data_IF_175052772547
#
_entry.id   IF_175052772547
#
_cell.length_a   1.000
_cell.length_b   1.000
_cell.length_c   1.000
_cell.angle_alpha   90.00
_cell.angle_beta   90.00
_cell.angle_gamma   90.00
#
_symmetry.space_group_name_H-M   'P 1'
#
loop_
_entity.id
_entity.type
_entity.pdbx_description
1 polymer ?
#
# COMPACT_ATOMS: atom_id res chain seq x y z
N UNK A 1 35.24 -2.21 15.30
CA UNK A 1 34.77 -0.91 14.90
C UNK A 1 33.08 -0.99 15.57
N UNK A 2 32.84 -0.21 16.19
CA UNK A 2 31.47 0.02 16.44
C UNK A 2 30.17 0.22 15.58
N UNK A 3 29.29 -0.44 15.10
CA UNK A 3 28.91 0.22 13.97
C UNK A 3 27.79 1.15 14.83
N UNK A 4 27.86 2.44 14.48
CA UNK A 4 27.03 3.40 14.90
C UNK A 4 25.22 2.63 14.86
N UNK A 5 24.63 2.10 15.41
CA UNK A 5 23.19 1.69 15.33
C UNK A 5 22.49 3.25 15.63
N UNK A 6 22.19 3.64 14.19
CA UNK A 6 21.66 4.94 13.08
C UNK A 6 19.87 4.68 13.79
N UNK A 7 19.78 5.31 14.97
CA UNK A 7 18.01 5.76 15.61
C UNK A 7 17.10 6.03 14.47
N UNK A 8 16.14 5.50 14.55
CA UNK A 8 14.84 5.85 13.32
C UNK A 8 14.30 7.27 13.92
N UNK A 9 14.02 7.98 13.00
CA UNK A 9 13.75 9.31 12.78
C UNK A 9 11.83 9.28 13.61
N UNK A 10 11.51 9.04 14.73
CA UNK A 10 10.45 9.06 15.01
C UNK A 10 9.41 9.53 14.67
N UNK A 11 9.52 10.91 14.07
CA UNK A 11 8.44 11.93 13.47
C UNK A 11 8.72 12.39 12.07
N UNK A 12 9.60 11.47 11.01
CA UNK A 12 9.55 11.48 9.76
C UNK A 12 8.35 10.29 9.40
N UNK A 13 7.77 10.70 8.42
CA UNK A 13 7.10 10.15 6.85
C UNK A 13 8.17 10.42 5.30
N UNK A 14 8.32 9.01 5.02
CA UNK A 14 8.93 9.00 3.61
C UNK A 14 7.46 8.80 2.83
N UNK A 15 7.74 9.59 1.41
CA UNK A 15 6.76 8.78 0.48
C UNK A 15 7.47 8.04 -0.36
N UNK A 16 7.20 6.90 -0.98
CA UNK A 16 7.76 5.94 -1.60
C UNK A 16 7.48 5.97 -2.87
N UNK A 17 7.76 6.15 -3.88
CA UNK A 17 6.99 6.21 -5.34
C UNK A 17 8.54 5.42 -6.34
N UNK A 18 7.65 4.33 -7.12
CA UNK A 18 8.56 3.80 -8.72
C UNK A 18 7.94 4.73 -9.73
N UNK A 19 8.88 5.48 -10.57
CA UNK A 19 8.67 6.14 -11.37
C UNK A 19 9.02 5.72 -13.09
N UNK A 20 7.96 5.46 -13.85
CA UNK A 20 8.39 5.42 -15.26
C UNK A 20 7.71 5.90 -15.93
N UNK A 21 6.39 7.13 -15.58
CA UNK A 21 5.56 8.27 -15.73
C UNK A 21 6.07 9.14 -14.99
N UNK A 22 6.67 9.87 -16.08
CA UNK A 22 7.19 11.43 -14.92
C UNK A 22 5.94 12.64 -14.59
N UNK A 23 5.30 12.66 -15.83
CA UNK A 23 3.79 13.60 -16.02
C UNK A 23 3.30 13.06 -14.50
N UNK A 24 2.57 11.70 -14.99
CA UNK A 24 1.73 11.13 -13.74
C UNK A 24 2.46 11.52 -12.29
N UNK A 25 4.10 11.50 -12.30
CA UNK A 25 4.48 11.62 -10.78
C UNK A 25 4.76 13.21 -10.69
N UNK A 26 4.79 13.27 -11.79
CA UNK A 26 4.58 15.01 -11.35
C UNK A 26 3.67 16.15 -10.67
N UNK A 27 2.16 15.22 -11.19
CA UNK A 27 0.54 15.37 -10.79
C UNK A 27 0.83 14.55 -9.02
N UNK A 28 1.25 13.59 -8.94
CA UNK A 28 1.40 12.65 -7.30
C UNK A 28 2.44 13.84 -6.96
N UNK A 29 3.39 14.18 -6.95
CA UNK A 29 4.08 15.69 -6.10
C UNK A 29 3.14 16.48 -5.65
N UNK A 30 2.72 17.40 -7.14
CA UNK A 30 1.92 18.26 -6.71
C UNK A 30 0.41 18.33 -5.69
N UNK A 31 -0.12 16.65 -5.55
CA UNK A 31 -1.26 16.45 -4.56
C UNK A 31 -0.24 16.41 -3.42
N UNK A 32 1.09 16.33 -2.71
CA UNK A 32 1.40 16.01 -1.70
C UNK A 32 2.38 17.30 -1.49
N UNK A 33 2.25 18.40 -1.92
CA UNK A 33 2.33 19.59 -1.45
C UNK A 33 1.19 20.06 -0.97
N UNK A 34 -0.19 19.80 -1.31
CA UNK A 34 -1.44 20.36 -0.60
C UNK A 34 -1.48 19.44 1.11
N UNK A 35 -0.58 18.40 1.43
CA UNK A 35 -1.12 17.74 2.62
C UNK A 35 -0.91 18.80 3.85
N UNK A 36 -1.42 18.86 4.70
CA UNK A 36 -1.01 19.44 6.15
C UNK A 36 -0.48 18.22 6.44
N UNK A 37 0.70 18.96 7.47
CA UNK A 37 2.02 17.75 8.48
C UNK A 37 1.25 18.97 9.72
N UNK A 38 1.23 17.51 10.78
CA UNK A 38 1.29 18.04 12.19
C UNK A 38 2.79 19.14 12.80
N UNK A 39 2.81 20.08 13.71
CA UNK A 39 4.08 20.22 13.82
C UNK A 39 5.29 19.18 14.40
N UNK A 40 6.51 19.18 13.96
CA UNK A 40 7.45 18.35 14.20
C UNK A 40 7.47 17.27 13.43
N UNK A 41 6.25 16.87 12.72
CA UNK A 41 6.53 15.73 11.94
C UNK A 41 7.26 16.13 10.36
N UNK A 42 8.53 15.78 10.16
CA UNK A 42 9.10 15.85 8.98
C UNK A 42 8.35 14.79 7.73
N UNK A 43 8.60 15.57 6.25
CA UNK A 43 8.63 15.06 5.46
C UNK A 43 9.76 14.47 4.48
N UNK A 44 10.04 12.98 3.85
CA UNK A 44 10.67 12.76 3.13
C UNK A 44 9.74 12.42 1.91
N UNK A 45 10.59 12.18 0.63
CA UNK A 45 10.12 12.10 -0.71
C UNK A 45 11.42 10.93 -1.31
N UNK A 46 11.00 9.54 -1.61
CA UNK A 46 12.15 8.86 -2.49
C UNK A 46 11.46 8.59 -3.53
N UNK A 47 12.21 8.98 -4.75
CA UNK A 47 11.74 8.23 -5.82
C UNK A 47 12.45 6.94 -6.62
N UNK A 48 12.36 6.19 -7.47
CA UNK A 48 13.54 5.14 -8.09
C UNK A 48 12.52 5.23 -9.08
N UNK A 49 12.97 5.62 -10.40
CA UNK A 49 13.20 5.52 -12.03
C UNK A 49 13.82 4.49 -12.75
N UNK A 50 14.50 3.21 -11.74
CA UNK A 50 15.27 2.35 -12.86
C UNK A 50 14.82 1.01 -11.67
N UNK A 51 13.70 0.87 -10.91
CA UNK A 51 13.58 -0.26 -10.31
C UNK A 51 12.91 -1.65 -11.41
N UNK A 52 13.29 -2.49 -11.18
CA UNK A 52 12.89 -3.87 -12.07
C UNK A 52 11.50 -4.25 -11.55
N UNK A 53 10.99 -3.71 -10.44
CA UNK A 53 10.09 -4.38 -10.31
C UNK A 53 9.52 -3.56 -8.70
N UNK A 54 8.28 -3.52 -8.29
CA UNK A 54 7.93 -2.74 -7.36
C UNK A 54 8.25 -2.81 -5.66
N UNK A 55 8.68 -4.43 -5.60
CA UNK A 55 9.08 -4.76 -4.66
C UNK A 55 10.98 -4.04 -4.47
N UNK A 56 11.33 -4.65 -4.96
CA UNK A 56 12.93 -4.50 -5.11
C UNK A 56 13.04 -2.78 -5.61
N UNK A 57 12.28 -2.16 -5.64
CA UNK A 57 12.35 -0.36 -5.84
C UNK A 57 11.68 0.02 -3.79
N UNK A 58 11.02 -0.46 -3.24
CA UNK A 58 10.29 -0.11 -2.19
C UNK A 58 11.08 -0.86 -1.39
N UNK A 59 11.64 -1.96 -1.27
CA UNK A 59 13.49 -2.33 -0.63
C UNK A 59 14.37 -1.76 -0.72
N UNK A 60 14.48 -0.94 -1.62
CA UNK A 60 15.75 0.28 -1.94
C UNK A 60 15.35 1.26 -0.76
N UNK A 61 14.32 1.78 -0.80
CA UNK A 61 13.59 2.96 0.01
C UNK A 61 13.97 2.43 1.39
N UNK A 62 13.50 1.01 1.73
CA UNK A 62 13.71 0.67 3.27
C UNK A 62 15.33 0.58 3.61
N UNK A 63 16.33 0.38 2.72
CA UNK A 63 17.72 0.62 2.82
C UNK A 63 18.14 2.21 2.93
N UNK A 64 17.37 2.87 2.22
CA UNK A 64 18.06 4.41 2.16
C UNK A 64 17.28 5.30 3.24
N UNK A 65 16.40 4.87 2.92
CA UNK A 65 15.13 6.20 4.41
C UNK A 65 15.18 5.50 5.65
N UNK A 66 14.82 6.35 6.25
CA UNK A 66 15.34 6.32 7.95
C UNK A 66 13.90 6.47 8.41
N UNK A 67 13.36 6.95 7.44
CA UNK A 67 11.36 7.74 8.25
C UNK A 67 10.64 6.40 8.56
N UNK A 68 10.57 6.33 9.99
CA UNK A 68 9.73 5.55 10.49
C UNK A 68 8.37 5.04 10.05
N UNK A 69 7.87 5.78 8.74
CA UNK A 69 6.30 5.75 8.89
C UNK A 69 6.66 5.39 7.15
N UNK A 70 6.76 4.95 6.38
CA UNK A 70 6.44 4.68 4.57
C UNK A 70 5.32 4.80 3.95
N UNK A 71 5.15 5.19 3.06
CA UNK A 71 3.90 5.30 2.31
C UNK A 71 4.33 4.91 0.68
N UNK A 72 3.94 4.19 0.27
CA UNK A 72 4.04 3.43 -0.69
C UNK A 72 3.21 3.65 -1.41
N UNK A 73 3.07 4.47 -2.91
CA UNK A 73 2.32 4.86 -3.55
C UNK A 73 2.41 4.60 -5.12
N UNK A 74 1.89 4.47 -5.89
CA UNK A 74 1.82 4.43 -7.04
C UNK A 74 1.53 5.84 -7.54
N UNK A 75 2.53 5.81 -8.77
CA UNK A 75 2.80 7.40 -9.31
C UNK A 75 1.71 8.33 -9.91
N UNK A 76 0.64 7.46 -10.76
CA UNK A 76 -0.76 7.85 -10.61
C UNK A 76 -1.67 7.90 -9.50
N UNK A 77 -1.61 7.73 -8.23
CA UNK A 77 -1.96 8.13 -7.05
C UNK A 77 -2.30 9.20 -6.40
N UNK A 78 -2.98 10.12 -5.86
CA UNK A 78 -2.74 11.45 -5.63
C UNK A 78 -3.90 11.32 -4.99
N UNK A 79 -3.46 11.80 -3.59
CA UNK A 79 -3.96 11.89 -2.42
C UNK A 79 -4.73 13.14 -2.25
N UNK A 80 -5.89 13.15 -1.94
CA UNK A 80 -6.80 14.44 -1.78
C UNK A 80 -7.41 14.56 -0.19
N UNK A 81 -7.10 14.31 0.44
CA UNK A 81 -7.57 14.31 1.99
C UNK A 81 -6.40 14.72 2.34
N UNK A 82 -6.38 16.23 2.73
CA UNK A 82 -5.56 17.13 3.13
C UNK A 82 -4.78 16.92 4.41
N UNK A 83 -5.59 16.20 5.28
CA UNK A 83 -5.14 15.96 6.90
C UNK A 83 -5.08 14.02 6.97
N UNK A 84 -4.47 13.48 5.66
CA UNK A 84 -4.12 12.40 5.51
C UNK A 84 -2.79 11.93 6.55
N UNK A 85 -1.69 13.12 6.81
CA UNK A 85 -1.02 12.28 7.75
C UNK A 85 -1.19 12.63 9.03
N UNK A 86 -2.32 13.38 9.70
CA UNK A 86 -2.82 13.52 10.95
C UNK A 86 -3.39 12.10 10.93
N UNK A 87 -4.36 12.00 10.23
CA UNK A 87 -4.95 10.67 10.26
C UNK A 87 -4.56 9.04 10.46
N UNK A 88 -3.43 9.27 9.73
CA UNK A 88 -2.65 7.63 9.66
C UNK A 88 -1.59 7.98 10.79
N UNK A 89 -0.80 9.55 11.27
CA UNK A 89 -0.17 8.97 12.53
C UNK A 89 -1.27 8.75 13.72
N UNK A 90 -2.43 9.54 13.65
CA UNK A 90 -3.32 9.12 14.93
C UNK A 90 -3.48 7.58 14.85
N UNK A 91 -3.56 6.87 13.58
CA UNK A 91 -4.09 5.26 13.69
C UNK A 91 -3.20 4.42 13.80
N UNK A 92 -2.04 4.76 13.59
CA UNK A 92 -0.40 4.25 13.87
C UNK A 92 -0.19 4.28 15.64
N UNK A 93 -0.25 5.43 16.03
CA UNK A 93 0.30 5.61 17.39
C UNK A 93 -0.95 4.90 18.35
N UNK A 94 -2.05 5.34 18.04
CA UNK A 94 -2.91 4.48 18.58
C UNK A 94 -3.05 3.14 18.86
N UNK A 95 -2.46 2.19 17.48
CA UNK A 95 -2.78 1.14 17.19
C UNK A 95 -1.16 0.11 16.86
N UNK A 96 -0.73 0.03 17.86
CA UNK A 96 0.56 -0.31 17.50
C UNK A 96 1.05 -2.04 16.59
N UNK A 97 -0.71 -2.72 17.58
CA UNK A 97 -0.37 -3.90 16.04
C UNK A 97 -0.97 -3.77 15.39
N UNK A 98 -1.66 -2.26 14.26
CA UNK A 98 -1.16 -1.97 12.94
C UNK A 98 -0.23 -2.03 12.46
N UNK A 99 0.56 -2.41 11.36
CA UNK A 99 1.99 -2.51 10.71
C UNK A 99 1.57 -2.02 9.18
N UNK A 100 0.23 -2.55 8.56
CA UNK A 100 0.17 -1.99 7.15
C UNK A 100 -1.16 -1.29 6.98
N UNK A 101 -1.43 -0.45 6.64
CA UNK A 101 -2.76 0.63 6.17
C UNK A 101 -2.47 0.74 4.37
N UNK A 102 -3.59 0.38 4.29
CA UNK A 102 -4.48 0.63 2.74
C UNK A 102 -5.74 1.26 2.60
N UNK A 103 -6.25 1.65 1.50
CA UNK A 103 -7.30 2.32 1.53
C UNK A 103 -8.29 1.62 0.85
N UNK A 104 -8.17 0.06 0.14
CA UNK A 104 -9.38 -0.52 -0.69
C UNK A 104 -8.59 -2.18 -0.45
N UNK A 105 -9.25 -3.09 -0.33
CA UNK A 105 -9.21 -4.40 -0.46
C UNK A 105 -10.20 -5.43 0.08
N UNK A 106 -9.55 -6.51 0.54
CA UNK A 106 -10.93 -7.41 1.26
C UNK A 106 -10.75 -7.97 2.49
N UNK A 107 -11.44 -8.29 3.10
CA UNK A 107 -11.16 -9.48 4.53
C UNK A 107 -10.73 -10.69 4.41
N UNK A 108 -11.21 -11.10 3.15
CA UNK A 108 -10.62 -12.60 3.14
C UNK A 108 -10.49 -12.93 1.19
N UNK A 109 -9.31 -13.32 1.00
CA UNK A 109 -9.19 -13.71 -0.78
C UNK A 109 -9.53 -14.91 -0.92
N UNK A 110 -10.51 -14.81 -2.01
CA UNK A 110 -11.10 -16.72 -2.61
C UNK A 110 -9.66 -16.89 -2.68
N UNK A 111 -9.90 -18.45 -3.27
CA UNK A 111 -8.90 -19.55 -2.94
C UNK A 111 -8.51 -19.49 -4.30
N UNK A 112 -8.90 -18.45 -5.55
CA UNK A 112 -8.23 -18.47 -6.66
C UNK A 112 -7.40 -17.05 -6.83
N UNK A 113 -7.29 -16.61 -5.35
CA UNK A 113 -5.98 -15.82 -4.91
C UNK A 113 -6.51 -14.15 -5.93
N UNK A 114 -7.89 -13.93 -6.27
CA UNK A 114 -8.06 -12.63 -6.69
C UNK A 114 -8.85 -11.42 -5.53
N UNK A 115 -8.15 -10.40 -5.15
CA UNK A 115 -8.74 -10.26 -4.08
C UNK A 115 -10.25 -9.14 -4.31
N UNK A 116 -10.20 -8.58 -5.31
CA UNK A 116 -11.49 -8.05 -5.92
C UNK A 116 -12.41 -8.55 -6.46
N UNK A 117 -12.67 -9.99 -6.48
CA UNK A 117 -13.48 -11.09 -6.36
C UNK A 117 -13.96 -11.64 -5.33
N UNK A 118 -13.43 -11.00 -4.14
CA UNK A 118 -14.24 -11.30 -2.67
C UNK A 118 -15.54 -10.51 -3.02
N UNK A 119 -16.39 -11.76 -1.94
CA UNK A 119 -17.96 -10.93 -1.39
C UNK A 119 -17.26 -10.22 -0.29
N UNK A 120 -16.37 -9.69 0.36
CA UNK A 120 -15.62 -9.19 1.62
C UNK A 120 -15.17 -7.57 1.33
N UNK A 121 -15.38 -7.32 -0.31
CA UNK A 121 -14.91 -6.04 -0.23
C UNK A 121 -14.96 -5.07 0.66
N UNK A 122 -13.85 -4.03 1.07
CA UNK A 122 -13.88 -2.73 1.96
C UNK A 122 -13.20 -1.74 1.64
N UNK A 123 -13.70 -0.83 1.61
CA UNK A 123 -13.17 0.71 1.23
C UNK A 123 -13.81 1.16 0.37
N UNK A 124 -12.74 2.21 0.04
CA UNK A 124 -13.44 3.30 -1.53
C UNK A 124 -12.40 4.03 -1.69
N UNK A 125 -12.38 4.11 -3.11
CA UNK A 125 -11.39 5.40 -3.89
C UNK A 125 -12.00 5.86 -4.75
N UNK A 126 -11.51 6.98 -5.40
CA UNK A 126 -11.98 7.65 -6.97
C UNK A 126 -11.33 7.32 -7.84
N UNK A 127 -11.43 6.55 -8.60
CA UNK A 127 -10.50 5.95 -9.96
C UNK A 127 -10.72 6.92 -11.12
N UNK A 128 -9.82 6.93 -12.12
CA UNK A 128 -10.57 7.35 -13.27
C UNK A 128 -9.67 6.37 -14.52
N UNK A 129 -10.62 6.02 -14.95
CA UNK A 129 -10.56 4.43 -16.26
C UNK A 129 -11.05 5.49 -17.45
N UNK A 130 -10.68 6.37 -17.81
CA UNK A 130 -11.09 7.19 -18.88
C UNK A 130 -12.21 8.34 -18.66
N UNK A 131 -12.92 7.27 -17.45
CA UNK A 131 -14.11 8.12 -16.59
C UNK A 131 -14.16 8.13 -15.21
N UNK A 132 -14.17 9.22 -14.48
CA UNK A 132 -14.02 8.89 -13.20
C UNK A 132 -15.57 7.94 -12.17
N UNK A 133 -14.74 7.38 -11.64
CA UNK A 133 -15.86 6.38 -10.90
C UNK A 133 -16.14 7.03 -9.11
N UNK A 134 -16.52 6.21 -8.65
CA UNK A 134 -16.65 6.31 -7.04
C UNK A 134 -16.59 4.89 -6.74
N UNK A 135 -15.55 3.96 -6.74
CA UNK A 135 -15.36 2.57 -6.35
C UNK A 135 -15.93 2.68 -4.50
N UNK A 136 -16.79 2.02 -4.38
CA UNK A 136 -17.15 2.13 -2.61
C UNK A 136 -17.77 0.92 -2.25
N UNK A 137 -17.23 0.21 -1.44
CA UNK A 137 -17.66 -1.38 -0.74
C UNK A 137 -18.11 -1.08 0.65
N UNK A 138 -17.95 -1.80 1.06
CA UNK A 138 -18.08 -2.13 2.50
C UNK A 138 -17.60 -0.56 3.12
N UNK A 139 -18.10 -0.05 4.05
CA UNK A 139 -17.49 0.86 4.72
C UNK A 139 -16.59 -0.14 6.30
N UNK A 140 -15.55 0.46 6.57
CA UNK A 140 -15.10 0.37 7.24
C UNK A 140 -15.32 0.63 9.19
N UNK A 141 -15.60 -0.17 9.73
CA UNK A 141 -15.98 0.48 11.18
C UNK A 141 -14.91 1.42 11.67
N UNK A 142 -15.24 2.10 12.53
CA UNK A 142 -13.90 3.04 13.02
C UNK A 142 -13.41 2.40 14.37
N UNK A 143 -12.24 2.21 14.31
CA UNK A 143 -11.19 3.42 13.92
C UNK A 143 -10.79 2.97 12.63
N UNK A 144 -10.55 1.29 12.19
CA UNK A 144 -10.19 0.70 10.54
C UNK A 144 -10.62 -0.34 11.12
N UNK A 145 -11.33 -1.28 9.85
CA UNK A 145 -11.00 -2.80 9.88
C UNK A 145 -10.10 -3.24 9.69
N UNK A 146 -9.86 -4.78 10.05
CA UNK A 146 -8.85 -5.43 10.01
C UNK A 146 -9.35 -6.41 8.48
N UNK A 147 -8.39 -6.55 7.26
CA UNK A 147 -8.67 -6.99 6.48
C UNK A 147 -7.36 -8.14 5.87
N UNK A 148 -7.53 -8.86 5.28
CA UNK A 148 -6.83 -9.52 5.08
C UNK A 148 -5.60 -9.24 3.61
N UNK A 149 -6.13 -8.21 2.92
CA UNK A 149 -5.09 -7.71 2.16
C UNK A 149 -5.95 -6.34 1.41
N UNK A 150 -4.66 -5.85 0.96
CA UNK A 150 -5.24 -4.05 0.57
C UNK A 150 -4.53 -4.16 -0.91
N UNK A 151 -4.98 -3.13 -1.74
CA UNK A 151 -4.36 -2.81 -3.01
C UNK A 151 -3.21 -2.06 -2.93
N UNK A 152 -2.62 -2.37 -4.11
CA UNK A 152 -0.87 -1.44 -4.20
C UNK A 152 -1.12 -0.05 -4.07
N UNK A 153 -2.24 0.61 -4.69
CA UNK A 153 -2.46 1.95 -4.98
C UNK A 153 -1.74 3.03 -4.06
N UNK A 154 -1.67 2.72 -2.41
CA UNK A 154 -0.97 3.56 -1.36
C UNK A 154 -1.01 2.46 -0.09
N UNK A 155 -0.15 2.00 0.21
CA UNK A 155 0.24 1.07 1.21
C UNK A 155 1.28 2.03 2.43
N UNK A 156 0.77 1.80 3.69
CA UNK A 156 1.24 2.97 4.59
C UNK A 156 1.86 2.15 5.46
N UNK A 157 2.90 1.71 6.22
CA UNK A 157 3.44 0.92 7.10
C UNK A 157 4.39 2.06 8.07
N UNK A 158 4.34 1.26 9.54
CA UNK A 158 4.99 2.08 10.34
C UNK A 158 6.00 0.89 11.24
N UNK A 159 6.45 0.39 10.43
CA UNK A 159 7.85 -1.30 10.65
C UNK A 159 8.30 -1.54 9.11
N UNK A 160 9.57 -1.46 9.41
CA UNK A 160 10.25 -1.72 8.06
C UNK A 160 10.40 -3.44 7.72
N UNK A 161 9.64 -4.04 6.91
CA UNK A 161 9.34 -5.47 6.83
C UNK A 161 10.09 -5.62 4.98
N UNK A 162 10.51 -6.28 4.87
CA UNK A 162 11.56 -6.59 3.73
C UNK A 162 10.25 -7.45 2.72
N UNK A 163 10.20 -6.39 0.89
CA UNK A 163 8.98 -6.91 0.43
C UNK A 163 10.13 -8.04 -0.07
N UNK A 164 8.79 -9.56 -0.74
CA UNK A 164 9.45 -10.12 -1.30
C UNK A 164 9.85 -10.04 -2.84
N UNK A 165 10.75 -9.50 -2.88
CA UNK A 165 11.86 -9.47 -4.20
C UNK A 165 11.98 -10.49 -4.70
N UNK A 166 12.33 -11.57 -3.92
CA UNK A 166 12.99 -12.90 -4.08
C UNK A 166 11.51 -14.11 -5.28
N UNK A 167 10.65 -13.34 -4.86
CA UNK A 167 9.34 -14.38 -5.12
C UNK A 167 8.80 -13.46 -6.64
N UNK A 168 8.38 -11.79 -5.75
CA UNK A 168 7.59 -10.82 -6.57
C UNK A 168 8.14 -9.99 -6.91
N UNK A 169 9.32 -10.41 -8.08
CA UNK A 169 10.43 -9.27 -8.61
C UNK A 169 9.60 -8.49 -9.96
N UNK A 170 8.38 -8.39 -9.96
CA UNK A 170 7.78 -7.50 -11.22
C UNK A 170 6.54 -6.42 -10.75
N UNK A 171 5.66 -6.13 -11.32
CA UNK A 171 4.36 -5.28 -10.56
C UNK A 171 3.39 -5.65 -10.50
N UNK A 172 3.15 -7.14 -10.33
CA UNK A 172 2.15 -7.54 -9.47
C UNK A 172 2.09 -8.71 -8.39
N UNK A 173 1.28 -8.29 -7.08
CA UNK A 173 1.42 -9.19 -6.51
C UNK A 173 1.57 -8.92 -5.24
N UNK A 174 2.96 -7.80 -5.34
CA UNK A 174 3.47 -7.25 -4.01
C UNK A 174 3.21 -6.82 -3.01
N UNK A 175 2.27 -6.27 -3.54
CA UNK A 175 1.16 -5.48 -2.56
C UNK A 175 0.11 -6.98 -1.40
N UNK A 176 -0.06 -7.75 -1.74
CA UNK A 176 -0.79 -8.74 -1.28
C UNK A 176 0.14 -9.59 -0.41
N UNK A 177 1.01 -9.87 -0.80
CA UNK A 177 2.50 -10.54 -0.62
C UNK A 177 2.92 -9.98 0.71
N UNK A 178 3.04 -8.18 0.59
CA UNK A 178 3.27 -7.45 1.63
C UNK A 178 2.56 -7.65 3.03
N UNK A 179 1.19 -7.66 2.66
CA UNK A 179 -0.23 -8.09 3.32
C UNK A 179 0.63 -9.08 4.16
N UNK A 180 0.80 -10.21 3.31
CA UNK A 180 0.63 -11.90 4.50
C UNK A 180 2.08 -11.65 5.05
N UNK A 181 2.98 -10.93 4.20
CA UNK A 181 4.51 -10.54 5.05
C UNK A 181 4.34 -10.18 6.72
N UNK A 182 3.59 -9.14 6.77
CA UNK A 182 2.80 -8.44 7.95
C UNK A 182 2.34 -9.28 8.51
N UNK A 183 1.00 -10.25 8.56
CA UNK A 183 0.83 -11.15 9.34
C UNK A 183 1.05 -12.26 9.41
N UNK A 184 2.00 -12.43 8.74
CA UNK A 184 3.06 -13.66 9.53
C UNK A 184 3.68 -13.19 10.80
N UNK A 185 4.20 -12.01 10.65
CA UNK A 185 4.65 -11.49 11.63
C UNK A 185 4.40 -11.10 12.87
N UNK A 186 2.47 -10.81 12.77
CA UNK A 186 1.67 -11.02 14.05
C UNK A 186 1.21 -9.88 14.05
N UNK A 187 1.05 -8.78 12.60
CA UNK A 187 0.80 -7.26 12.70
C UNK A 187 -0.37 -7.24 11.98
N UNK A 188 -1.56 -6.72 11.99
CA UNK A 188 -2.69 -6.13 11.39
C UNK A 188 -2.65 -5.44 10.51
N UNK A 189 -2.96 -6.05 8.81
CA UNK A 189 -3.71 -5.39 7.83
C UNK A 189 -4.86 -4.46 8.18
N UNK A 190 -4.65 -3.17 8.02
CA UNK A 190 -6.42 -2.52 8.02
C UNK A 190 -6.41 -1.65 6.98
N UNK A 191 -7.86 -1.28 6.83
CA UNK A 191 -8.28 0.10 6.16
C UNK A 191 -9.00 0.62 6.74
N UNK A 192 -8.74 2.14 7.15
CA UNK A 192 -9.15 3.49 8.09
C UNK A 192 -10.49 3.65 7.73
N UNK A 193 -11.52 3.86 8.43
CA UNK A 193 -12.54 4.41 8.01
C UNK A 193 -12.61 5.76 7.73
N UNK A 194 -13.32 6.17 6.15
CA UNK A 194 -12.96 7.06 5.43
C UNK A 194 -14.87 7.47 4.89
N UNK A 195 -14.46 9.00 5.71
CA UNK A 195 -15.53 9.78 5.45
C UNK A 195 -15.86 9.72 3.71
N UNK A 196 -14.78 10.44 3.27
CA UNK A 196 -14.57 10.56 1.67
C UNK A 196 -13.62 9.86 0.99
N UNK A 197 -13.42 9.42 0.17
CA UNK A 197 -12.35 8.62 -0.39
C UNK A 197 -11.05 9.61 -0.23
N UNK A 198 -10.12 9.18 -0.30
CA UNK A 198 -8.43 9.51 0.36
C UNK A 198 -7.91 10.00 -0.68
N UNK A 199 -8.27 8.90 -1.75
CA UNK A 199 -6.91 9.04 -2.86
C UNK A 199 -8.07 9.06 -4.25
N UNK A 200 -7.47 9.76 -5.31
CA UNK A 200 -8.01 9.73 -6.70
C UNK A 200 -6.69 8.74 -7.21
N UNK A 201 -6.84 7.70 -8.61
CA UNK A 201 -6.26 7.06 -8.74
C UNK A 201 -6.34 6.42 -10.26
N UNK A 202 -5.60 7.54 -11.16
CA UNK A 202 -5.65 7.53 -12.54
C UNK A 202 -5.21 6.29 -13.32
N UNK A 203 -5.61 5.38 -13.11
CA UNK A 203 -4.76 4.15 -13.31
C UNK A 203 -5.30 3.53 -14.81
N UNK A 204 -6.24 4.65 -15.31
CA UNK A 204 -6.23 4.19 -16.95
C UNK A 204 -7.22 2.52 -16.99
N UNK A 205 -7.11 2.53 -18.14
CA UNK A 205 -7.95 0.77 -18.45
C UNK A 205 -6.67 -0.10 -18.02
N UNK A 206 -7.29 -1.11 -17.32
CA UNK A 206 -6.52 -2.09 -16.82
C UNK A 206 -7.23 -3.55 -17.07
N UNK A 207 -6.52 -4.22 -17.93
CA UNK A 207 -6.73 -5.68 -18.48
C UNK A 207 -5.82 -7.00 -17.60
N UNK A 208 -6.04 -7.04 -16.34
CA UNK A 208 -5.51 -8.04 -15.53
C UNK A 208 -6.09 -9.57 -16.03
N UNK A 209 -7.20 -9.78 -16.77
CA UNK A 209 -8.17 -11.27 -16.60
C UNK A 209 -6.94 -11.31 -17.77
N UNK A 210 -6.77 -11.27 -18.72
CA UNK A 210 -5.98 -11.54 -19.86
C UNK A 210 -4.15 -11.69 -19.95
N UNK A 211 -3.97 -10.79 -18.73
CA UNK A 211 -2.14 -10.99 -18.58
C UNK A 211 -1.52 -11.96 -18.12
N UNK A 212 -1.07 -12.77 -18.93
CA UNK A 212 0.33 -13.87 -18.68
C UNK A 212 0.65 -13.55 -17.59
N UNK A 213 1.04 -12.14 -17.63
CA UNK A 213 2.33 -11.71 -16.36
C UNK A 213 1.35 -11.99 -14.63
N UNK A 214 0.47 -11.16 -15.44
CA UNK A 214 -0.61 -11.16 -13.98
C UNK A 214 -0.49 -12.57 -13.04
N UNK A 215 -1.16 -14.10 -14.33
CA UNK A 215 -1.36 -15.20 -14.07
C UNK A 215 -0.34 -15.74 -13.10
N UNK A 216 1.10 -15.13 -13.95
CA UNK A 216 2.17 -16.07 -13.25
C UNK A 216 2.65 -15.75 -11.80
N UNK A 217 2.76 -14.07 -11.47
CA UNK A 217 2.79 -13.96 -10.50
C UNK A 217 1.45 -14.41 -9.60
N UNK A 218 0.02 -14.35 -10.08
CA UNK A 218 -0.95 -15.11 -9.08
C UNK A 218 -0.71 -16.46 -8.91
N UNK A 219 -0.10 -16.96 -9.40
CA UNK A 219 -0.03 -18.69 -9.04
C UNK A 219 1.13 -18.54 -8.28
N UNK A 220 2.51 -17.94 -8.47
CA UNK A 220 3.68 -17.69 -7.10
C UNK A 220 2.75 -17.38 -5.91
N UNK A 221 1.95 -16.36 -6.00
CA UNK A 221 0.96 -16.01 -4.58
C UNK A 221 0.23 -16.86 -4.08
N UNK A 222 -0.23 -17.68 -4.49
CA UNK A 222 -0.78 -19.25 -4.30
C UNK A 222 0.05 -20.55 -3.56
N UNK A 223 1.00 -20.37 -4.75
CA UNK A 223 2.22 -21.32 -4.13
C UNK A 223 2.37 -21.33 -2.70
N UNK A 224 2.62 -19.84 -2.23
CA UNK A 224 3.65 -18.85 -1.07
C UNK A 224 2.58 -18.72 -0.06
N UNK A 225 1.92 -18.38 -0.44
CA UNK A 225 0.20 -18.18 0.32
C UNK A 225 -0.70 -18.94 0.78
N UNK A 226 -1.17 -19.62 -0.41
CA UNK A 226 -2.71 -20.08 0.02
C UNK A 226 -3.41 -20.84 1.29
N UNK A 227 -2.14 -21.42 2.06
CA UNK A 227 -2.54 -22.09 2.93
C UNK A 227 -2.67 -21.15 4.04
N UNK A 228 -2.16 -19.73 4.10
CA UNK A 228 -2.74 -18.76 5.15
C UNK A 228 -3.80 -18.32 5.61
N UNK A 229 -3.92 -18.39 7.01
CA UNK A 229 -5.06 -17.20 7.25
C UNK A 229 -5.51 -16.29 6.67
N UNK A 230 -6.66 -15.96 6.35
CA UNK A 230 -7.19 -14.97 5.08
C UNK A 230 -7.48 -15.36 3.99
N UNK A 231 -6.55 -16.58 3.46
CA UNK A 231 -7.44 -17.03 1.87
C UNK A 231 -8.74 -17.67 3.02
N UNK A 232 -9.94 -17.92 1.56
CA UNK A 232 -10.78 -18.41 2.13
C UNK A 232 -10.67 -20.20 1.54
N UNK A 233 -11.21 -20.65 1.88
CA UNK A 233 -10.66 -22.05 1.78
C UNK A 233 -11.88 -22.28 1.20
N UNK A 234 -11.61 -23.64 0.38
CA UNK A 234 -13.03 -24.06 -1.01
C UNK A 234 -13.53 -24.67 -0.30
#
# INVERSE_FOLDING_TARGET
MRGSMMTEKEDTVCFVTCVNDEEQYQLCVKHLQFLSFPPGVHCETYFNRGASGLASGYNQAIRESRAKYKIYLHQDTYIMNTNFISDLLALFKSHPQLGLVGLIGARAIPDHGVWWYSDQLMGKVIENRHVYQYVKFNEAEAPFQSVAAVDGLLLATQYDIPWREDIFDGWHYYDLSQCFEFRRRGYSVGIPHQAEPWVLHNCGLMNTDDDPVYHHYRMKFLHEYGSDPGMLKP
#
